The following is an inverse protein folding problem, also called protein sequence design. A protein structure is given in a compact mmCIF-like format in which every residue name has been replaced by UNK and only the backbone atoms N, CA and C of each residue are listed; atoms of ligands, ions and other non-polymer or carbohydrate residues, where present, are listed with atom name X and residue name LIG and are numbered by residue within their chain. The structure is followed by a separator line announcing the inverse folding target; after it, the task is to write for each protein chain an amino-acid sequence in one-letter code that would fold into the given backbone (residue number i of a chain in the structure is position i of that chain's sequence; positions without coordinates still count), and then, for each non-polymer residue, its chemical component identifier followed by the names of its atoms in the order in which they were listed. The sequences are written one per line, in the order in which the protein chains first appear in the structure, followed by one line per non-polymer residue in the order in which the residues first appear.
data_IF_219989674437
#
_entry.id   IF_219989674437
#
_cell.length_a   1.000
_cell.length_b   1.000
_cell.length_c   1.000
_cell.angle_alpha   90.00
_cell.angle_beta   90.00
_cell.angle_gamma   90.00
#
_symmetry.space_group_name_H-M   'P 1'
#
loop_
_entity.id
_entity.type
_entity.pdbx_description
1 polymer ?
#
# COMPACT_ATOMS: atom_id res chain seq x y z
N UNK A 1 11.02 2.01 -5.89
CA UNK A 1 9.74 0.68 -5.58
C UNK A 1 8.50 1.71 -5.09
N UNK A 2 7.73 0.44 -5.34
CA UNK A 2 5.77 0.68 -5.13
C UNK A 2 5.62 -0.51 -3.99
N UNK A 3 5.00 -0.21 -3.19
CA UNK A 3 4.40 -1.52 -2.49
C UNK A 3 3.19 -0.95 -2.04
N UNK A 4 1.91 -2.25 -2.00
CA UNK A 4 0.53 -1.76 -1.58
C UNK A 4 0.02 -1.79 -0.55
N UNK A 5 -0.66 -1.05 0.10
CA UNK A 5 -0.75 -1.16 1.49
C UNK A 5 -2.80 -1.84 1.05
N UNK A 6 -3.20 -2.92 1.98
CA UNK A 6 -4.47 -3.59 1.99
C UNK A 6 -4.77 -4.84 0.78
N UNK A 7 -5.29 -5.57 1.05
CA UNK A 7 -5.24 -6.76 0.11
C UNK A 7 -6.98 -6.72 0.23
N UNK A 8 -7.25 -5.59 -0.01
CA UNK A 8 -9.18 -5.21 0.21
C UNK A 8 -9.67 -5.93 -1.28
N UNK A 9 -10.58 -6.35 -1.28
CA UNK A 9 -11.79 -6.52 -2.73
C UNK A 9 -11.57 -5.37 -3.86
N UNK A 10 -11.78 -4.57 -3.56
CA UNK A 10 -11.70 -2.89 -4.18
C UNK A 10 -10.40 -3.02 -4.64
N UNK A 11 -9.32 -3.25 -4.08
CA UNK A 11 -8.08 -2.64 -4.20
C UNK A 11 -7.75 -4.20 -5.45
N UNK A 12 -7.97 -5.63 -5.15
CA UNK A 12 -7.87 -6.15 -6.30
C UNK A 12 -8.37 -6.08 -7.81
N UNK A 13 -9.71 -5.71 -7.68
CA UNK A 13 -10.39 -5.12 -8.71
C UNK A 13 -9.47 -3.76 -9.44
N UNK A 14 -9.26 -2.49 -8.66
CA UNK A 14 -8.29 -1.44 -9.01
C UNK A 14 -6.77 -2.27 -9.99
N UNK A 15 -5.90 -3.01 -9.29
CA UNK A 15 -5.25 -3.47 -9.42
C UNK A 15 -5.07 -4.13 -10.92
N UNK A 16 -5.94 -4.78 -11.06
CA UNK A 16 -6.42 -5.97 -12.05
C UNK A 16 -6.92 -4.89 -13.55
N UNK A 17 -7.66 -4.19 -12.82
CA UNK A 17 -8.21 -3.21 -14.20
C UNK A 17 -7.26 -2.12 -14.71
N UNK A 18 -6.58 -1.92 -13.97
CA UNK A 18 -5.13 -0.62 -13.93
C UNK A 18 -4.11 -1.53 -14.58
N UNK A 19 -4.11 -2.70 -14.23
CA UNK A 19 -2.84 -3.44 -15.35
C UNK A 19 -1.91 -3.10 -14.37
N UNK A 20 -2.25 -3.52 -12.96
CA UNK A 20 -1.01 -2.97 -12.19
C UNK A 20 -0.31 -4.45 -11.34
N UNK A 21 0.15 -4.85 -11.97
CA UNK A 21 0.56 -6.39 -11.71
C UNK A 21 2.40 -6.39 -11.03
N UNK A 22 2.36 -7.53 -10.73
CA UNK A 22 4.31 -7.93 -9.94
C UNK A 22 5.28 -7.34 -10.37
N UNK A 23 5.05 -6.67 -11.88
CA UNK A 23 6.10 -5.94 -12.32
C UNK A 23 5.54 -4.55 -12.08
N UNK A 24 4.80 -3.94 -11.83
CA UNK A 24 4.70 -2.34 -11.07
C UNK A 24 4.83 -2.17 -9.47
N UNK A 25 3.77 -3.14 -8.97
CA UNK A 25 3.89 -3.44 -7.60
C UNK A 25 4.53 -4.51 -6.74
N UNK A 26 5.50 -4.07 -6.55
CA UNK A 26 6.84 -4.75 -5.64
C UNK A 26 5.95 -6.19 -4.88
N UNK A 27 5.23 -5.99 -3.62
CA UNK A 27 4.77 -6.46 -2.67
C UNK A 27 3.28 -5.71 -2.17
N UNK A 28 2.49 -6.59 -2.16
CA UNK A 28 1.00 -5.78 -1.04
C UNK A 28 1.30 -6.07 0.57
N UNK A 29 1.22 -5.70 1.89
CA UNK A 29 1.26 -5.58 2.98
C UNK A 29 -0.67 -5.46 3.34
N UNK A 30 -0.69 -6.95 4.33
CA UNK A 30 -1.92 -6.32 4.80
C UNK A 30 -2.12 -6.96 6.75
N UNK A 31 -2.82 -6.35 7.55
CA UNK A 31 -3.11 -6.81 8.79
C UNK A 31 -3.59 -8.17 8.91
N UNK A 32 -4.48 -8.18 8.27
CA UNK A 32 -4.94 -9.78 8.42
C UNK A 32 -3.93 -10.82 7.95
N UNK A 33 -3.64 -11.86 8.90
CA UNK A 33 -2.89 -12.90 8.89
C UNK A 33 -3.04 -13.86 8.15
N UNK A 34 -4.49 -14.27 8.20
CA UNK A 34 -5.06 -15.16 6.81
C UNK A 34 -4.44 -15.31 5.46
N UNK A 35 -3.98 -13.52 5.00
CA UNK A 35 -3.53 -13.51 3.91
C UNK A 35 -2.20 -13.27 3.16
N UNK A 36 -1.07 -12.84 4.98
CA UNK A 36 -0.22 -13.30 4.75
C UNK A 36 0.62 -14.43 3.97
N UNK A 37 1.20 -14.68 2.90
CA UNK A 37 2.30 -15.00 2.52
C UNK A 37 0.92 -16.31 1.29
N UNK A 38 -0.14 -15.07 0.81
CA UNK A 38 -0.49 -15.71 -0.87
C UNK A 38 -0.84 -14.51 -1.46
N UNK A 39 -1.30 -14.38 -2.68
CA UNK A 39 -1.26 -13.41 -3.27
C UNK A 39 -2.11 -12.78 -3.93
N UNK A 40 -1.96 -11.50 -4.30
CA UNK A 40 -3.67 -10.88 -4.68
C UNK A 40 -4.15 -11.48 -6.08
N UNK A 41 -5.24 -11.82 -6.15
CA UNK A 41 -6.18 -12.35 -7.33
C UNK A 41 -5.28 -11.81 -8.36
N UNK A 42 -5.34 -12.25 -9.78
CA UNK A 42 -5.47 -11.74 -11.28
C UNK A 42 -3.81 -11.34 -11.09
N UNK A 43 -3.28 -10.61 -11.01
CA UNK A 43 -2.24 -9.44 -10.35
C UNK A 43 -0.70 -10.00 -9.99
N UNK A 44 -0.60 -11.62 -9.56
CA UNK A 44 0.39 -12.53 -8.55
C UNK A 44 1.12 -11.05 -7.45
N UNK A 45 0.45 -10.12 -6.91
CA UNK A 45 1.42 -9.40 -6.13
C UNK A 45 1.41 -10.20 -4.75
N UNK A 46 2.64 -10.91 -4.25
CA UNK A 46 2.64 -11.41 -2.89
C UNK A 46 2.44 -10.70 -1.69
N UNK A 47 1.66 -11.32 -1.16
CA UNK A 47 0.55 -10.39 0.66
C UNK A 47 1.77 -10.50 1.73
N UNK A 48 2.63 -9.61 2.16
CA UNK A 48 3.32 -9.71 3.32
C UNK A 48 2.56 -9.22 4.74
N UNK A 49 3.35 -9.18 5.56
CA UNK A 49 3.06 -8.32 7.17
C UNK A 49 2.98 -7.13 6.69
N UNK A 50 2.52 -5.82 7.45
CA UNK A 50 2.98 -4.50 7.51
C UNK A 50 4.71 -4.11 7.82
N UNK A 51 5.15 -5.07 9.02
CA UNK A 51 6.23 -4.37 9.24
C UNK A 51 7.31 -4.70 8.24
N UNK A 52 7.17 -5.46 7.00
CA UNK A 52 7.74 -5.24 5.79
C UNK A 52 8.19 -3.92 5.18
N UNK A 53 6.84 -3.14 5.27
CA UNK A 53 7.25 -2.00 4.52
C UNK A 53 8.33 -0.73 5.49
N UNK A 54 8.88 -1.35 6.93
CA UNK A 54 9.99 -0.26 7.36
C UNK A 54 11.52 -0.99 7.35
N UNK A 55 11.22 -2.68 7.08
CA UNK A 55 12.39 -3.24 6.31
C UNK A 55 12.59 -2.75 5.32
N UNK A 56 12.10 -2.61 4.56
CA UNK A 56 11.88 -2.67 2.47
C UNK A 56 12.17 -1.37 2.03
N UNK A 57 11.45 -0.28 2.69
CA UNK A 57 11.28 1.20 3.03
C UNK A 57 11.19 1.28 1.23
N UNK A 58 9.87 0.66 0.34
CA UNK A 58 9.62 1.15 -0.89
C UNK A 58 8.94 2.76 -0.90
N UNK A 59 9.50 3.56 -2.20
CA UNK A 59 9.55 5.11 -1.92
C UNK A 59 7.48 5.04 -2.10
N UNK A 60 6.72 4.95 -2.57
CA UNK A 60 5.54 4.68 -2.55
C UNK A 60 4.68 3.80 -1.79
N UNK A 61 3.97 4.17 -1.03
CA UNK A 61 2.59 2.98 -0.70
C UNK A 61 1.56 3.65 -0.76
N UNK A 62 0.87 2.26 -2.10
CA UNK A 62 -0.73 2.71 -2.93
C UNK A 62 -1.82 2.21 -1.56
N UNK A 63 -2.31 3.18 -0.82
CA UNK A 63 -3.12 2.74 -0.07
C UNK A 63 -4.15 2.30 -0.98
N UNK A 64 -4.91 1.04 -1.00
CA UNK A 64 -5.89 0.13 -1.57
C UNK A 64 -7.23 0.44 -1.02
N UNK A 65 -7.12 0.58 0.43
CA UNK A 65 -8.49 1.01 1.01
C UNK A 65 -8.53 2.37 1.99
N UNK A 66 -8.54 2.90 0.69
CA UNK A 66 -8.82 4.64 0.73
C UNK A 66 -9.26 4.98 1.33
N UNK A 67 -10.49 4.20 1.74
CA UNK A 67 -11.67 5.34 2.82
C UNK A 67 -10.61 4.89 4.41
N UNK A 68 -9.87 4.05 4.70
CA UNK A 68 -8.88 4.69 5.91
C UNK A 68 -7.60 4.67 5.78
N UNK A 69 -7.30 5.72 4.71
CA UNK A 69 -6.44 6.62 4.52
C UNK A 69 -5.81 7.02 5.52
N UNK A 70 -6.48 7.96 6.49
CA UNK A 70 -6.07 8.47 7.54
C UNK A 70 -5.41 7.83 8.57
N UNK A 71 -6.14 6.41 9.34
CA UNK A 71 -5.41 5.43 10.04
C UNK A 71 -4.09 4.64 9.66
N UNK A 72 -4.64 4.70 8.38
CA UNK A 72 -3.28 4.00 7.40
C UNK A 72 -1.85 4.91 7.19
N UNK A 73 -1.96 5.91 7.31
CA UNK A 73 -1.05 6.82 7.53
C UNK A 73 -0.07 7.17 8.72
N UNK A 74 -1.29 7.13 10.06
CA UNK A 74 -0.93 7.43 11.04
C UNK A 74 -0.45 6.21 11.44
N UNK A 75 -0.78 5.44 11.20
CA UNK A 75 -0.23 4.03 11.35
C UNK A 75 1.06 3.73 10.77
N UNK A 76 1.44 4.44 9.58
CA UNK A 76 2.65 4.28 8.93
C UNK A 76 3.73 5.47 9.25
N UNK A 77 3.32 6.34 10.63
CA UNK A 77 3.82 7.51 10.87
C UNK A 77 5.54 7.32 10.48
N UNK A 78 6.21 6.13 11.21
CA UNK A 78 7.33 6.04 11.20
C UNK A 78 8.16 6.10 9.60
N UNK A 79 7.39 5.17 8.89
CA UNK A 79 7.58 4.96 7.27
C UNK A 79 7.41 6.81 6.66
N UNK A 80 6.75 7.24 7.32
CA UNK A 80 6.90 8.52 6.72
C UNK A 80 7.88 9.58 7.19
N UNK A 81 8.07 8.97 8.25
CA UNK A 81 9.24 9.98 8.72
C UNK A 81 10.46 9.65 8.17
N UNK A 82 10.40 8.38 7.85
CA UNK A 82 11.46 7.69 7.12
C UNK A 82 11.81 8.47 5.76
N UNK A 83 10.64 9.09 5.20
CA UNK A 83 10.85 9.59 3.75
C UNK A 83 9.99 9.13 3.09
N UNK A 84 9.18 8.14 3.48
CA UNK A 84 8.32 7.34 2.63
C UNK A 84 6.87 7.98 2.18
N UNK A 85 6.32 7.99 0.81
CA UNK A 85 4.93 8.48 0.62
C UNK A 85 3.95 8.27 0.28
N UNK A 86 2.95 8.08 0.44
CA UNK A 86 1.60 7.64 -0.23
C UNK A 86 1.17 7.78 -1.05
N UNK A 87 0.04 6.94 -1.95
CA UNK A 87 -0.34 7.20 -3.14
C UNK A 87 -1.79 6.91 -2.58
N UNK A 88 -2.77 7.96 -2.71
CA UNK A 88 -4.16 7.76 -2.46
C UNK A 88 -4.54 7.94 -3.83
N UNK A 89 -5.37 6.57 -4.20
CA UNK A 89 -5.55 6.95 -6.03
C UNK A 89 -7.29 7.48 -6.07
N UNK A 90 -8.08 7.37 -5.33
CA UNK A 90 -9.00 8.61 -5.04
C UNK A 90 -9.36 9.32 -4.25
N UNK A 91 -10.28 10.12 -4.68
CA UNK A 91 -11.04 10.36 -6.39
C UNK A 91 -10.25 10.38 -7.30
N UNK A 92 -8.89 11.20 -7.19
CA UNK A 92 -7.96 11.50 -8.17
C UNK A 92 -6.91 11.12 -7.53
N UNK A 93 -5.99 10.45 -8.07
CA UNK A 93 -4.22 10.05 -7.90
C UNK A 93 -3.91 11.02 -7.63
N UNK A 94 -3.98 10.66 -6.06
CA UNK A 94 -2.53 11.87 -5.66
C UNK A 94 -1.38 11.41 -4.64
N UNK A 95 0.06 12.13 -4.68
CA UNK A 95 0.71 12.07 -3.81
C UNK A 95 0.66 12.58 -2.07
N UNK A 96 0.74 11.81 -1.20
CA UNK A 96 0.74 12.50 -0.12
C UNK A 96 2.41 12.14 0.71
N UNK A 97 2.71 13.70 0.98
CA UNK A 97 4.00 13.30 1.70
C UNK A 97 3.74 13.51 3.15
N UNK A 98 4.68 12.58 3.80
CA UNK A 98 4.92 12.24 5.24
C UNK A 98 4.73 13.65 6.56
N UNK A 99 5.27 14.78 5.79
CA UNK A 99 5.44 15.73 6.46
C UNK A 99 4.02 16.36 6.69
N UNK A 100 3.44 15.99 6.25
CA UNK A 100 1.70 16.49 6.56
C UNK A 100 0.74 16.04 7.93
N UNK A 101 1.68 14.38 8.79
CA UNK A 101 1.36 13.66 9.17
C UNK A 101 1.53 13.90 10.46
N UNK A 102 2.66 15.12 10.62
CA UNK A 102 3.67 15.83 11.80
C UNK A 102 2.69 17.31 12.37
N UNK A 103 1.52 17.29 11.79
CA UNK A 103 0.71 18.78 12.34
C UNK A 103 -0.28 18.64 13.06
#
# INVERSE_FOLDING_TARGET
SIAAYGAAAKGAIMLNYAGLDEQVIDFCVDRNVHKQGKFMPGVAVEIFDPKVILERMPDYLLILPWNFKDEIMTQQAEYARRGGQFIVPVPTPQIVSGELVSR
#
